data_IF_428301096247
#
_entry.id   IF_428301096247
#
_cell.length_a   1.000
_cell.length_b   1.000
_cell.length_c   1.000
_cell.angle_alpha   90.00
_cell.angle_beta   90.00
_cell.angle_gamma   90.00
#
_symmetry.space_group_name_H-M   'P 1'
#
loop_
_entity.id
_entity.type
_entity.pdbx_description
1 polymer ?
#
# COMPACT_ATOMS: atom_id res chain seq x y z
N UNK A 1 2.74 2.20 -20.05
CA UNK A 1 3.64 1.28 -19.37
C UNK A 1 3.11 1.21 -18.14
N UNK A 2 2.96 -0.41 -18.01
CA UNK A 2 2.53 -0.29 -15.82
C UNK A 2 3.53 -0.32 -15.10
N UNK A 3 3.11 0.29 -13.75
CA UNK A 3 4.00 0.77 -12.74
C UNK A 3 4.19 -0.83 -12.19
N UNK A 4 5.50 -1.20 -11.53
CA UNK A 4 5.43 -1.79 -10.84
C UNK A 4 4.73 -1.76 -9.56
N UNK A 5 4.12 -1.25 -9.03
CA UNK A 5 2.85 -0.65 -8.08
C UNK A 5 1.19 -0.97 -8.40
N UNK A 6 1.52 -1.36 -9.99
CA UNK A 6 0.05 -1.55 -10.54
C UNK A 6 -0.29 -3.28 -9.95
N UNK A 7 0.54 -3.80 -10.00
CA UNK A 7 0.81 -5.32 -9.28
C UNK A 7 0.12 -5.80 -7.78
N UNK A 8 0.19 -4.60 -7.46
CA UNK A 8 0.16 -4.99 -5.59
C UNK A 8 -1.16 -3.99 -5.30
N UNK A 9 -1.90 -3.22 -6.80
CA UNK A 9 -3.05 -2.65 -6.51
C UNK A 9 -4.33 -4.11 -7.04
N UNK A 10 -3.50 -4.53 -8.23
CA UNK A 10 -4.43 -5.68 -8.91
C UNK A 10 -4.57 -6.93 -8.13
N UNK A 11 -3.28 -6.79 -6.74
CA UNK A 11 -3.69 -8.09 -5.96
C UNK A 11 -4.30 -8.05 -5.08
N UNK A 12 -4.65 -6.53 -4.55
CA UNK A 12 -5.75 -5.74 -3.37
C UNK A 12 -6.85 -6.05 -4.08
N UNK A 13 -7.33 -6.13 -5.22
CA UNK A 13 -8.58 -6.05 -6.05
C UNK A 13 -9.03 -7.10 -6.27
N UNK A 14 -8.06 -8.25 -6.45
CA UNK A 14 -8.17 -9.37 -6.95
C UNK A 14 -8.60 -10.06 -5.48
N UNK A 15 -8.34 -9.80 -4.20
CA UNK A 15 -8.94 -10.17 -2.62
C UNK A 15 -9.73 -9.64 -2.64
N UNK A 16 -10.23 -8.79 -3.15
CA UNK A 16 -11.68 -7.95 -2.71
C UNK A 16 -12.00 -7.83 -1.20
N UNK A 17 -11.02 -8.84 -0.70
CA UNK A 17 -11.07 -8.39 1.41
C UNK A 17 -11.15 -6.54 1.90
N UNK A 18 -12.05 -6.41 2.62
CA UNK A 18 -12.40 -4.99 3.50
C UNK A 18 -10.92 -5.10 3.95
N UNK A 19 -10.18 -5.78 4.81
CA UNK A 19 -8.58 -5.82 5.04
C UNK A 19 -7.64 -6.35 4.85
N UNK A 20 -6.21 -6.18 4.53
CA UNK A 20 -5.77 -7.09 3.70
C UNK A 20 -4.59 -6.51 4.44
N UNK A 21 -3.74 -7.21 5.41
CA UNK A 21 -2.37 -7.07 5.99
C UNK A 21 -1.38 -7.89 5.59
N UNK A 22 -0.28 -7.14 4.48
CA UNK A 22 0.49 -8.05 3.99
C UNK A 22 1.98 -7.41 4.85
N UNK A 23 2.82 -8.52 4.91
CA UNK A 23 4.28 -8.21 5.38
C UNK A 23 4.76 -7.41 4.39
N UNK A 24 6.11 -6.90 4.34
CA UNK A 24 6.47 -6.14 3.29
C UNK A 24 7.26 -6.99 2.48
N UNK A 25 7.49 -7.97 2.77
CA UNK A 25 8.82 -9.08 2.43
C UNK A 25 7.97 -9.64 1.52
N UNK A 26 6.09 -9.65 1.34
CA UNK A 26 4.98 -10.31 0.76
C UNK A 26 4.90 -8.69 -0.74
N UNK A 27 4.78 -7.68 -0.31
CA UNK A 27 5.00 -6.90 -1.10
C UNK A 27 6.34 -7.01 -1.69
N UNK A 28 7.00 -6.82 -1.43
CA UNK A 28 8.47 -6.96 -1.91
C UNK A 28 8.34 -8.39 -3.40
N UNK A 29 7.62 -9.33 -3.24
CA UNK A 29 7.22 -10.10 -3.80
C UNK A 29 6.53 -10.14 -5.04
N UNK A 30 5.72 -9.08 -4.90
CA UNK A 30 4.84 -8.53 -5.39
C UNK A 30 5.19 -7.24 -6.73
N UNK A 31 5.81 -6.53 -5.94
CA UNK A 31 5.99 -5.37 -6.52
C UNK A 31 7.87 -4.96 -6.76
N UNK A 32 8.68 -6.25 -6.40
CA UNK A 32 10.13 -6.12 -5.89
C UNK A 32 10.70 -5.62 -5.24
N UNK A 33 11.93 -5.00 -4.94
CA UNK A 33 12.62 -4.49 -3.67
C UNK A 33 11.62 -3.03 -3.64
N UNK A 34 11.72 -2.80 -1.87
CA UNK A 34 10.96 -1.50 -1.60
C UNK A 34 12.08 -0.66 -1.17
N UNK A 35 11.96 0.68 -1.62
CA UNK A 35 13.10 1.64 -0.64
C UNK A 35 13.05 1.78 0.25
N UNK A 36 14.13 2.36 0.76
CA UNK A 36 14.40 2.47 2.29
C UNK A 36 13.42 3.57 3.05
N UNK A 37 13.08 4.47 2.31
CA UNK A 37 11.54 5.24 2.81
C UNK A 37 10.39 4.68 3.14
N UNK A 38 9.74 3.50 2.40
CA UNK A 38 9.16 2.64 2.85
C UNK A 38 9.23 1.72 3.93
N UNK A 39 10.26 1.96 4.55
CA UNK A 39 10.35 0.85 5.47
C UNK A 39 10.42 1.92 6.93
N UNK A 40 10.59 3.16 6.56
CA UNK A 40 10.97 4.18 7.40
C UNK A 40 9.70 5.62 7.49
N UNK A 41 9.42 5.38 7.22
CA UNK A 41 8.64 7.28 6.53
C UNK A 41 6.94 6.42 6.34
N UNK A 42 6.27 6.58 7.39
CA UNK A 42 4.62 6.44 6.86
C UNK A 42 3.91 7.62 5.78
N UNK A 43 4.22 7.89 6.08
CA UNK A 43 4.10 8.80 4.06
C UNK A 43 4.19 8.38 3.35
N UNK A 44 5.43 7.75 2.79
CA UNK A 44 5.40 6.79 1.82
C UNK A 44 4.31 5.70 1.68
N UNK A 45 3.52 5.05 2.71
CA UNK A 45 2.44 4.69 2.45
C UNK A 45 1.39 5.36 1.86
N UNK A 46 1.06 6.77 1.52
CA UNK A 46 -0.02 7.29 1.38
C UNK A 46 -0.65 8.08 3.01
N UNK A 47 -0.23 7.81 4.07
CA UNK A 47 -0.89 8.04 5.21
C UNK A 47 -0.07 9.43 5.67
N UNK A 48 -1.45 10.14 5.27
CA UNK A 48 -1.26 11.71 5.98
C UNK A 48 -1.76 12.27 6.80
N UNK A 49 -1.70 13.56 7.78
CA UNK A 49 -2.52 13.79 8.94
C UNK A 49 -4.05 14.13 8.41
N UNK A 50 -3.61 14.62 7.03
CA UNK A 50 -5.42 15.05 6.42
C UNK A 50 -6.09 13.47 5.89
N UNK A 51 -6.07 12.49 5.74
CA UNK A 51 -5.92 11.38 5.38
C UNK A 51 -5.82 11.16 3.98
N UNK A 52 -5.27 11.85 3.24
CA UNK A 52 -5.35 11.88 1.69
C UNK A 52 -4.13 11.15 1.67
N UNK A 53 -3.57 10.63 0.63
CA UNK A 53 -2.38 10.41 0.11
C UNK A 53 -1.91 11.41 -0.94
N UNK A 54 -0.85 11.39 -1.36
CA UNK A 54 0.00 12.44 -1.90
C UNK A 54 1.24 11.69 -2.78
N UNK A 55 1.34 10.64 -2.63
CA UNK A 55 2.75 9.95 -3.23
C UNK A 55 1.92 9.31 -4.57
N UNK A 56 2.77 9.07 -5.93
CA UNK A 56 2.38 8.97 -6.60
C UNK A 56 2.54 7.40 -7.01
N UNK A 57 2.87 7.04 -5.92
CA UNK A 57 2.84 5.34 -5.82
C UNK A 57 1.39 4.79 -5.15
N UNK A 58 1.70 5.46 -3.98
CA UNK A 58 -0.26 5.76 -3.60
C UNK A 58 -1.49 6.32 -4.28
N UNK A 59 -1.35 6.31 -5.15
CA UNK A 59 -2.44 6.38 -6.06
C UNK A 59 -2.85 5.62 -7.03
N UNK A 60 -2.02 3.93 -6.84
CA UNK A 60 -2.13 2.54 -7.67
C UNK A 60 -2.94 2.14 -6.90
N UNK A 61 -3.01 1.86 -5.44
CA UNK A 61 -3.80 1.17 -4.37
C UNK A 61 -4.88 2.09 -4.24
N UNK A 62 -4.74 3.32 -3.88
CA UNK A 62 -6.30 4.52 -3.81
C UNK A 62 -7.37 4.41 -5.17
N UNK A 63 -7.04 4.12 -6.41
CA UNK A 63 -7.27 3.89 -7.66
C UNK A 63 -8.25 2.65 -7.79
N UNK A 64 -7.34 1.76 -7.33
CA UNK A 64 -7.64 0.44 -6.76
C UNK A 64 -8.91 0.30 -5.79
N UNK A 65 -9.19 1.27 -5.43
CA UNK A 65 -10.37 1.45 -3.39
C UNK A 65 -9.69 0.94 -2.33
N UNK A 66 -8.18 1.10 -2.16
CA UNK A 66 -7.74 0.98 -1.57
C UNK A 66 -7.25 1.99 -1.02
N UNK A 67 -6.93 1.73 0.95
CA UNK A 67 -5.90 2.90 1.52
C UNK A 67 -4.85 2.07 2.21
N UNK A 68 -4.16 2.43 2.26
CA UNK A 68 -3.13 2.11 3.75
C UNK A 68 -3.26 2.71 4.81
N UNK A 69 -3.11 1.81 6.05
CA UNK A 69 -2.82 2.01 7.25
C UNK A 69 -1.68 2.58 7.54
N UNK A 70 -1.70 3.02 8.80
CA UNK A 70 0.17 3.34 9.43
C UNK A 70 0.61 1.80 9.86
N UNK A 71 1.33 1.95 8.63
CA UNK A 71 2.22 0.74 8.64
C UNK A 71 3.06 0.35 10.29
N UNK A 72 3.21 -0.80 10.46
CA UNK A 72 3.61 -1.28 11.33
C UNK A 72 5.24 -1.93 11.27
N UNK A 73 6.76 -0.99 11.98
CA UNK A 73 7.41 -0.99 11.14
C UNK A 73 8.48 -2.26 12.12
N UNK A 74 7.86 -1.96 13.56
CA UNK A 74 8.86 -3.09 14.34
C UNK A 74 8.22 -4.66 13.73
N UNK A 75 7.03 -4.60 13.30
CA UNK A 75 6.15 -5.93 12.78
C UNK A 75 6.66 -6.19 11.28
N UNK A 76 7.03 -5.33 10.46
CA UNK A 76 7.38 -5.25 9.08
C UNK A 76 6.08 -5.29 8.35
N UNK A 77 4.81 -4.22 8.92
CA UNK A 77 3.45 -4.85 8.40
C UNK A 77 2.58 -3.72 7.82
N UNK A 78 2.17 -3.98 6.80
CA UNK A 78 0.83 -2.78 6.39
C UNK A 78 -0.43 -3.45 5.76
N UNK A 79 -1.11 -2.90 6.70
CA UNK A 79 -2.87 -2.88 6.65
C UNK A 79 -3.43 -2.27 5.29
N UNK A 80 -3.91 -3.05 4.29
CA UNK A 80 -5.14 -2.30 3.30
C UNK A 80 -6.15 -2.13 3.40
N UNK A 81 -6.94 -0.72 3.49
CA UNK A 81 -8.50 -0.90 3.78
C UNK A 81 -9.09 -0.69 2.59
N UNK A 82 -10.07 -1.44 2.43
CA UNK A 82 -11.29 -0.92 1.18
C UNK A 82 -11.92 0.33 1.72
N UNK A 83 -11.64 1.66 0.89
CA UNK A 83 -12.75 2.40 0.54
C UNK A 83 -14.11 2.40 0.39
N UNK A 84 -14.94 2.78 2.00
CA UNK A 84 -16.14 2.95 1.42
C UNK A 84 -16.16 3.77 0.37
N UNK A 85 -17.16 3.20 -0.89
CA UNK A 85 -18.02 4.02 -1.90
C UNK A 85 -19.36 3.75 -2.33
#
# INVERSE_FOLDING_TARGET
MTSKYDRLADHLAGLGAATITLTFAEVETIVGPLPVAARSLVAWWGVTASGRYNNPHAMHWWDAGYVADRPDFAAQTVTFRRLAR
#
